data_IF_030895993386
#
_entry.id   IF_030895993386
#
_cell.length_a   1.000
_cell.length_b   1.000
_cell.length_c   1.000
_cell.angle_alpha   90.00
_cell.angle_beta   90.00
_cell.angle_gamma   90.00
#
_symmetry.space_group_name_H-M   'P 1'
#
loop_
_entity.id
_entity.type
_entity.pdbx_description
1 polymer ?
#
# COMPACT_ATOMS: atom_id res chain seq x y z
N UNK A 1 2.23 -5.27 -19.26
CA UNK A 1 2.72 -4.94 -17.94
C UNK A 1 3.98 -4.09 -18.48
N UNK A 2 3.54 -2.78 -17.95
CA UNK A 2 4.58 -1.60 -17.42
C UNK A 2 4.51 -1.32 -15.70
N UNK A 3 4.93 -0.86 -15.21
CA UNK A 3 4.47 -0.63 -13.81
C UNK A 3 3.60 0.43 -13.92
N UNK A 4 2.40 0.56 -13.26
CA UNK A 4 1.47 1.00 -12.20
C UNK A 4 1.68 1.86 -11.24
N UNK A 5 0.67 2.46 -11.21
CA UNK A 5 0.64 3.66 -9.53
C UNK A 5 0.05 3.07 -8.12
N UNK A 6 -0.44 1.58 -8.65
CA UNK A 6 -0.30 0.54 -7.23
C UNK A 6 -0.44 -1.09 -8.23
N UNK A 7 -0.79 -1.90 -7.57
CA UNK A 7 -1.35 -2.87 -8.33
C UNK A 7 -2.25 -2.60 -8.62
N UNK A 8 -2.75 -3.46 -9.97
CA UNK A 8 -4.34 -3.01 -10.89
C UNK A 8 -5.31 -3.93 -10.20
N UNK A 9 -4.60 -5.15 -9.62
CA UNK A 9 -5.29 -5.77 -9.12
C UNK A 9 -6.19 -5.64 -7.65
N UNK A 10 -5.46 -4.92 -7.02
CA UNK A 10 -6.27 -4.37 -5.87
C UNK A 10 -6.68 -3.47 -5.76
N UNK A 11 -6.32 -2.29 -6.62
CA UNK A 11 -7.06 -0.85 -7.41
C UNK A 11 -7.48 -0.61 -8.73
N UNK A 12 -8.29 -0.71 -9.57
CA UNK A 12 -9.15 -0.92 -10.37
C UNK A 12 -8.50 0.26 -10.93
N UNK A 13 -8.57 1.60 -10.75
CA UNK A 13 -8.26 2.95 -10.97
C UNK A 13 -6.39 3.34 -11.04
N UNK A 14 -5.89 1.77 -10.67
CA UNK A 14 -4.43 1.88 -10.65
C UNK A 14 -4.24 2.67 -12.60
N UNK A 15 -3.17 3.95 -12.19
CA UNK A 15 -2.75 4.59 -13.66
C UNK A 15 -1.50 3.65 -14.19
N UNK A 16 -1.32 3.36 -15.03
CA UNK A 16 0.43 3.30 -16.07
C UNK A 16 1.37 4.07 -16.02
N UNK A 17 2.75 4.13 -15.65
CA UNK A 17 3.37 5.06 -15.38
C UNK A 17 3.97 5.08 -17.02
N UNK A 18 4.14 6.53 -16.78
CA UNK A 18 5.14 6.43 -18.63
C UNK A 18 6.36 6.79 -18.11
N UNK A 19 6.51 7.44 -17.24
CA UNK A 19 8.20 7.19 -17.15
C UNK A 19 8.58 7.13 -15.60
N UNK A 20 9.71 6.42 -14.65
CA UNK A 20 10.23 6.67 -13.41
C UNK A 20 11.90 6.83 -13.25
N UNK A 21 11.88 7.11 -12.23
CA UNK A 21 13.41 7.19 -11.87
C UNK A 21 14.19 5.52 -11.32
N UNK A 22 15.20 5.83 -11.49
CA UNK A 22 16.09 4.37 -10.56
C UNK A 22 15.65 4.29 -9.44
N UNK A 23 15.97 5.19 -9.07
CA UNK A 23 15.97 5.22 -7.61
C UNK A 23 14.18 5.05 -6.84
N UNK A 24 13.32 5.67 -7.65
CA UNK A 24 11.59 5.17 -7.39
C UNK A 24 11.47 3.89 -7.89
N UNK A 25 11.78 3.42 -9.06
CA UNK A 25 11.78 1.54 -9.44
C UNK A 25 12.55 0.74 -8.49
N UNK A 26 13.95 1.15 -7.43
CA UNK A 26 14.49 0.77 -6.48
C UNK A 26 13.72 0.01 -5.46
N UNK A 27 12.97 1.34 -4.64
CA UNK A 27 11.93 1.88 -3.99
C UNK A 27 10.83 1.06 -3.76
N UNK A 28 10.15 1.29 -5.34
CA UNK A 28 8.68 0.12 -5.07
C UNK A 28 9.25 -1.31 -5.23
N UNK A 29 10.20 -1.42 -6.03
CA UNK A 29 10.20 -3.39 -6.04
C UNK A 29 10.87 -3.58 -4.81
N UNK A 30 11.62 -2.80 -4.02
CA UNK A 30 11.92 -3.48 -2.12
C UNK A 30 10.48 -3.50 -1.64
N UNK A 31 9.55 -3.04 -1.55
CA UNK A 31 8.22 -3.05 -0.90
C UNK A 31 7.05 -3.95 -1.50
N UNK A 32 7.36 -4.46 -2.51
CA UNK A 32 6.49 -5.56 -3.27
C UNK A 32 5.99 -5.28 -4.39
N UNK A 33 6.55 -3.98 -5.34
CA UNK A 33 6.29 -4.08 -6.51
C UNK A 33 6.93 -5.27 -7.38
N UNK A 34 6.12 -6.53 -7.48
CA UNK A 34 6.37 -7.86 -8.03
C UNK A 34 6.77 -8.26 -9.20
N UNK A 35 6.51 -6.68 -10.25
CA UNK A 35 6.76 -6.30 -11.64
C UNK A 35 8.54 -6.34 -11.99
N UNK A 36 9.27 -5.72 -10.54
CA UNK A 36 10.83 -5.23 -10.78
C UNK A 36 11.47 -5.84 -9.47
N UNK A 37 12.44 -6.62 -9.95
CA UNK A 37 13.45 -7.02 -8.71
C UNK A 37 14.57 -5.82 -8.64
N UNK A 38 15.27 -5.79 -7.25
CA UNK A 38 16.07 -4.80 -6.84
C UNK A 38 17.21 -5.24 -7.61
N UNK A 39 17.47 -6.41 -7.50
CA UNK A 39 19.08 -6.93 -8.34
C UNK A 39 18.55 -6.74 -9.78
N UNK A 40 17.74 -6.44 -10.54
CA UNK A 40 17.50 -6.00 -11.77
C UNK A 40 18.31 -4.60 -12.31
N UNK A 41 17.45 -3.69 -10.82
CA UNK A 41 17.77 -2.04 -11.19
C UNK A 41 19.11 -1.90 -11.12
N UNK A 42 19.60 -2.34 -9.92
CA UNK A 42 21.11 -1.97 -9.62
C UNK A 42 22.30 -1.90 -10.54
N UNK A 43 22.18 -2.70 -11.24
CA UNK A 43 23.22 -2.52 -12.50
C UNK A 43 22.86 -1.36 -13.83
N UNK A 44 21.49 -1.46 -13.58
CA UNK A 44 20.91 -0.62 -14.59
C UNK A 44 21.06 0.76 -14.52
N UNK A 45 20.94 1.80 -12.95
CA UNK A 45 20.99 2.40 -12.14
C UNK A 45 22.63 2.53 -12.24
N UNK A 46 23.60 1.63 -12.32
CA UNK A 46 24.93 2.39 -12.07
C UNK A 46 25.67 2.51 -13.43
N UNK A 47 25.09 1.72 -14.37
CA UNK A 47 25.76 2.25 -16.11
C UNK A 47 24.64 3.03 -16.23
N UNK A 48 23.54 3.73 -15.96
CA UNK A 48 22.95 4.68 -16.27
C UNK A 48 22.01 3.99 -17.73
N UNK A 49 21.85 2.76 -17.63
CA UNK A 49 21.02 2.01 -18.86
C UNK A 49 19.62 2.35 -18.79
N UNK A 50 18.78 2.70 -19.89
CA UNK A 50 17.60 3.31 -19.86
C UNK A 50 16.99 1.97 -20.01
N UNK A 51 16.10 1.47 -19.05
CA UNK A 51 14.88 0.39 -18.55
C UNK A 51 13.37 0.73 -19.40
N UNK A 52 12.78 -0.23 -20.46
CA UNK A 52 11.66 0.34 -21.34
C UNK A 52 11.00 -1.05 -20.91
N UNK A 53 9.87 -1.15 -19.94
CA UNK A 53 8.69 -2.45 -19.29
C UNK A 53 7.80 -2.36 -20.38
N UNK A 54 7.76 -3.33 -21.26
CA UNK A 54 6.71 -3.64 -22.00
C UNK A 54 5.95 -4.88 -21.74
N UNK A 55 4.64 -4.55 -22.77
CA UNK A 55 3.30 -6.16 -22.07
C UNK A 55 3.74 -6.92 -23.40
N UNK A 56 4.44 -7.86 -23.83
CA UNK A 56 4.30 -9.15 -24.37
C UNK A 56 2.88 -9.67 -24.65
N UNK A 57 1.57 -9.09 -24.23
CA UNK A 57 0.54 -9.24 -24.71
C UNK A 57 -0.22 -8.15 -25.57
N UNK A 58 0.63 -7.00 -24.97
CA UNK A 58 0.21 -6.04 -26.32
C UNK A 58 1.83 -4.99 -26.43
N UNK A 59 3.08 -5.45 -27.50
CA UNK A 59 3.75 -5.16 -27.35
C UNK A 59 3.87 -3.59 -28.00
N UNK A 60 2.58 -3.12 -28.89
CA UNK A 60 2.34 -1.72 -28.67
C UNK A 60 2.48 -0.43 -28.12
N UNK A 61 2.15 -0.61 -27.17
CA UNK A 61 1.62 0.31 -25.55
C UNK A 61 3.16 0.31 -25.36
N UNK A 62 2.82 1.88 -25.19
CA UNK A 62 4.40 2.65 -24.64
C UNK A 62 5.12 2.30 -23.77
N UNK A 63 4.50 1.46 -22.36
CA UNK A 63 4.84 1.04 -21.45
C UNK A 63 5.30 1.90 -20.56
N UNK A 64 6.78 1.59 -19.85
CA UNK A 64 7.19 2.42 -18.83
C UNK A 64 8.34 2.42 -18.61
N UNK A 65 9.12 3.73 -19.10
CA UNK A 65 10.55 4.18 -18.83
C UNK A 65 11.39 4.38 -17.38
N UNK A 66 12.36 3.70 -17.40
CA UNK A 66 13.32 3.71 -15.92
C UNK A 66 14.21 4.42 -16.58
N UNK A 67 14.53 5.45 -16.32
CA UNK A 67 15.32 6.22 -16.57
C UNK A 67 16.30 7.73 -16.02
N UNK A 68 17.40 8.55 -16.05
CA UNK A 68 18.12 9.30 -14.93
C UNK A 68 17.12 10.45 -14.84
N UNK A 69 16.05 10.78 -16.19
CA UNK A 69 15.91 12.41 -15.76
C UNK A 69 14.35 12.54 -17.16
N UNK A 70 13.52 12.50 -16.76
CA UNK A 70 12.38 13.19 -16.54
C UNK A 70 10.98 12.35 -16.51
N UNK A 71 10.37 13.33 -15.48
CA UNK A 71 8.71 12.95 -14.83
C UNK A 71 8.39 13.44 -15.78
N UNK A 72 7.71 12.96 -16.65
CA UNK A 72 6.65 13.05 -18.00
C UNK A 72 5.02 13.00 -17.37
N UNK A 73 5.26 12.92 -16.20
CA UNK A 73 3.67 12.70 -15.55
C UNK A 73 3.96 13.67 -14.78
N UNK A 74 4.66 14.37 -14.28
CA UNK A 74 4.59 15.86 -13.30
C UNK A 74 3.69 15.03 -11.52
N UNK A 75 4.10 14.06 -11.10
CA UNK A 75 3.43 13.66 -9.96
C UNK A 75 4.39 13.39 -8.93
N UNK A 76 3.62 13.70 -7.87
CA UNK A 76 4.79 13.99 -6.79
C UNK A 76 5.13 12.58 -5.96
N UNK A 77 3.75 11.93 -5.94
CA UNK A 77 3.95 10.31 -5.60
C UNK A 77 4.03 9.54 -6.99
N UNK A 78 4.89 8.97 -7.41
CA UNK A 78 4.95 7.60 -8.60
C UNK A 78 4.27 6.26 -8.24
N UNK A 79 3.96 5.97 -6.98
CA UNK A 79 3.74 4.52 -6.79
C UNK A 79 3.53 4.73 -5.47
N UNK A 80 2.59 3.42 -4.67
CA UNK A 80 2.09 2.96 -3.98
C UNK A 80 2.13 1.40 -3.77
N UNK A 81 2.86 0.79 -3.32
CA UNK A 81 3.12 -0.93 -2.84
C UNK A 81 2.73 -1.56 -1.48
N UNK A 82 2.48 -2.70 -1.12
CA UNK A 82 2.31 -2.75 -0.11
C UNK A 82 3.30 -4.52 0.04
N UNK A 83 3.88 -4.71 1.27
CA UNK A 83 4.04 -5.99 1.61
C UNK A 83 3.89 -6.90 3.03
N UNK A 84 2.83 -8.18 2.33
CA UNK A 84 1.84 -8.62 3.35
C UNK A 84 2.55 -9.74 4.16
N UNK A 85 2.59 -10.11 5.30
CA UNK A 85 2.83 -11.54 5.57
C UNK A 85 3.72 -11.04 6.77
N UNK A 86 4.03 -9.84 7.38
CA UNK A 86 4.78 -9.14 8.51
C UNK A 86 4.56 -9.51 9.92
N UNK A 87 6.15 -9.94 10.52
CA UNK A 87 5.95 -9.84 11.86
C UNK A 87 6.64 -8.67 12.32
N UNK A 88 6.37 -7.94 13.26
CA UNK A 88 6.71 -6.38 14.22
C UNK A 88 7.54 -7.16 15.68
N UNK A 89 8.75 -6.65 15.68
CA UNK A 89 9.72 -7.05 17.07
C UNK A 89 9.84 -5.75 17.64
N UNK A 90 9.54 -5.83 18.67
CA UNK A 90 9.97 -4.76 19.58
C UNK A 90 10.59 -5.07 20.73
N UNK A 91 12.16 -4.51 20.94
CA UNK A 91 13.00 -4.42 22.12
C UNK A 91 13.06 -3.28 22.62
N UNK A 92 12.62 -3.13 23.66
CA UNK A 92 12.35 -2.33 24.70
C UNK A 92 13.20 -2.54 25.91
N UNK A 93 13.34 -1.53 26.84
CA UNK A 93 13.68 -1.54 28.55
C UNK A 93 14.75 -0.74 29.15
N UNK A 94 14.84 -0.52 30.58
CA UNK A 94 15.87 0.18 30.64
C UNK A 94 17.39 0.48 31.03
N UNK A 95 17.46 -0.94 30.27
CA UNK A 95 18.83 -1.49 29.49
C UNK A 95 19.54 -0.84 28.45
N UNK A 96 18.14 -0.85 27.37
CA UNK A 96 18.60 0.17 26.46
C UNK A 96 19.06 1.65 26.51
N UNK A 97 18.83 2.47 27.60
CA UNK A 97 19.31 3.59 28.23
C UNK A 97 20.70 3.62 28.59
N UNK A 98 21.67 4.35 27.40
CA UNK A 98 22.98 4.12 27.31
C UNK A 98 23.90 3.35 27.24
N UNK A 99 23.66 2.27 27.01
CA UNK A 99 24.23 1.01 26.56
C UNK A 99 24.38 1.13 24.51
N UNK A 100 25.67 1.49 24.07
CA UNK A 100 26.29 1.58 23.28
C UNK A 100 26.08 -0.21 22.60
N UNK A 101 25.75 -0.22 21.57
CA UNK A 101 25.62 -1.29 20.57
C UNK A 101 24.49 -2.43 20.83
N UNK A 102 23.67 -1.78 21.51
CA UNK A 102 22.67 -2.92 21.33
C UNK A 102 21.60 -3.11 20.16
N UNK A 103 21.51 -2.17 19.49
CA UNK A 103 21.05 -2.19 17.75
C UNK A 103 22.23 -2.66 16.88
N UNK A 104 23.61 -2.88 17.54
CA UNK A 104 24.55 -3.66 16.57
C UNK A 104 24.20 -5.12 17.00
N UNK A 105 23.85 -5.55 18.54
CA UNK A 105 23.76 -7.14 18.80
C UNK A 105 22.22 -7.16 17.93
N UNK A 106 21.09 -6.64 18.21
CA UNK A 106 20.35 -6.78 17.27
C UNK A 106 20.24 -7.15 15.47
N UNK A 107 20.90 -6.39 14.69
CA UNK A 107 20.86 -7.08 13.41
C UNK A 107 22.25 -7.75 13.56
N UNK A 108 22.63 -7.98 14.04
CA UNK A 108 23.98 -8.97 13.97
C UNK A 108 23.55 -10.76 14.42
N UNK A 109 21.96 -10.69 15.45
CA UNK A 109 21.44 -11.51 15.47
C UNK A 109 21.00 -11.96 14.28
N UNK A 110 20.19 -11.38 13.81
CA UNK A 110 19.11 -11.71 12.26
C UNK A 110 20.18 -12.40 11.66
N UNK A 111 20.88 -10.88 11.26
CA UNK A 111 22.08 -11.28 9.87
C UNK A 111 22.74 -12.84 10.42
N UNK A 112 22.71 -13.86 11.68
CA UNK A 112 23.85 -14.85 11.59
C UNK A 112 22.51 -16.01 11.84
N UNK A 113 21.47 -15.38 12.02
CA UNK A 113 20.03 -16.33 11.74
C UNK A 113 19.51 -16.30 10.57
N UNK A 114 19.93 -15.65 9.22
CA UNK A 114 19.79 -15.87 8.07
C UNK A 114 18.51 -14.82 8.03
N UNK A 115 17.59 -14.02 8.76
CA UNK A 115 16.99 -13.37 8.91
C UNK A 115 16.74 -11.65 7.76
N UNK A 116 16.21 -11.88 6.94
CA UNK A 116 16.06 -10.38 6.33
C UNK A 116 15.19 -9.56 7.37
N UNK A 117 16.11 -8.54 7.79
CA UNK A 117 15.04 -7.45 8.22
C UNK A 117 14.78 -6.27 6.83
N UNK A 118 13.60 -6.09 7.33
CA UNK A 118 12.55 -4.90 5.72
C UNK A 118 12.79 -3.78 6.51
N UNK A 119 12.26 -3.45 7.48
CA UNK A 119 11.70 -2.45 8.50
C UNK A 119 11.96 -1.99 9.50
N UNK A 120 12.78 -0.44 9.88
CA UNK A 120 13.30 -0.57 11.05
C UNK A 120 12.91 0.74 11.54
N UNK A 121 12.36 1.01 13.00
CA UNK A 121 12.12 2.48 13.46
C UNK A 121 13.06 2.19 14.89
N UNK A 122 12.90 3.43 15.33
CA UNK A 122 14.19 3.34 16.75
C UNK A 122 13.29 4.57 16.92
N UNK A 123 12.82 4.60 18.69
CA UNK A 123 12.34 5.22 19.58
C UNK A 123 13.19 6.24 20.64
N UNK A 124 13.64 7.13 20.34
CA UNK A 124 14.70 7.85 21.12
C UNK A 124 14.60 7.79 22.58
N UNK A 125 12.97 8.53 22.61
CA UNK A 125 12.41 8.79 23.75
C UNK A 125 12.21 7.38 24.90
N UNK A 126 11.42 6.47 24.06
CA UNK A 126 11.22 5.11 24.73
C UNK A 126 12.11 3.69 24.68
N UNK A 127 13.38 4.68 24.80
CA UNK A 127 14.77 3.67 24.63
C UNK A 127 14.10 2.25 23.49
N UNK A 128 13.55 2.20 22.65
CA UNK A 128 12.90 0.98 21.76
C UNK A 128 13.34 0.85 20.87
N UNK A 129 13.83 -0.29 19.88
CA UNK A 129 14.21 -0.15 18.29
C UNK A 129 13.10 -1.60 18.12
N UNK A 130 12.48 -0.97 17.25
CA UNK A 130 11.38 -1.69 15.84
C UNK A 130 11.52 -2.41 15.02
N UNK A 131 11.60 -3.64 14.17
CA UNK A 131 11.72 -4.38 13.50
C UNK A 131 11.22 -4.77 12.79
N UNK A 132 10.52 -4.98 11.34
CA UNK A 132 9.41 -6.06 10.62
C UNK A 132 10.35 -6.96 9.68
N UNK A 133 10.40 -8.38 10.29
CA UNK A 133 10.88 -9.76 9.31
C UNK A 133 10.00 -10.25 8.90
N UNK A 134 9.93 -11.23 7.41
CA UNK A 134 8.76 -11.73 7.26
C UNK A 134 8.13 -12.98 8.26
N UNK A 135 6.73 -12.91 8.23
CA UNK A 135 5.98 -13.43 8.91
C UNK A 135 6.36 -15.13 8.78
N UNK A 136 6.84 -15.71 7.85
CA UNK A 136 7.82 -16.72 8.27
C UNK A 136 8.95 -17.53 8.90
N UNK A 137 9.29 -16.22 9.44
CA UNK A 137 10.98 -16.19 9.98
C UNK A 137 10.48 -15.65 11.18
N UNK A 138 9.37 -15.76 12.04
CA UNK A 138 8.62 -14.81 13.13
C UNK A 138 9.43 -15.92 14.17
N UNK A 139 8.63 -17.14 13.90
CA UNK A 139 9.62 -18.03 15.54
C UNK A 139 10.95 -18.26 15.17
N UNK A 140 11.33 -18.14 14.32
CA UNK A 140 12.82 -18.18 14.19
C UNK A 140 13.84 -17.51 14.47
N UNK A 141 13.23 -16.03 14.22
CA UNK A 141 13.62 -14.53 14.89
C UNK A 141 13.84 -14.28 16.30
N UNK A 142 12.32 -15.14 16.94
CA UNK A 142 11.71 -14.97 18.70
C UNK A 142 13.22 -15.71 18.66
N UNK A 143 13.21 -16.81 18.69
CA UNK A 143 14.22 -17.94 19.50
C UNK A 143 15.34 -17.09 19.60
N UNK A 144 16.10 -16.68 18.34
CA UNK A 144 17.67 -15.84 18.18
C UNK A 144 17.56 -14.99 19.06
N UNK A 145 16.75 -14.30 19.12
CA UNK A 145 16.46 -13.16 19.98
C UNK A 145 16.55 -12.87 21.45
N UNK A 146 15.76 -14.24 22.05
CA UNK A 146 15.84 -14.51 23.23
C UNK A 146 16.73 -15.83 23.77
N UNK A 147 17.26 -16.28 22.96
CA UNK A 147 19.01 -16.75 23.03
C UNK A 147 20.42 -15.65 23.27
N UNK A 148 20.12 -14.68 22.45
CA UNK A 148 21.52 -13.49 22.51
C UNK A 148 20.81 -12.84 23.63
N UNK A 149 19.63 -12.48 23.84
CA UNK A 149 19.18 -11.32 24.77
C UNK A 149 19.19 -12.26 26.27
N UNK A 150 19.06 -13.48 26.32
CA UNK A 150 18.73 -14.31 27.67
C UNK A 150 19.10 -13.77 28.60
N UNK A 151 20.32 -12.94 28.81
CA UNK A 151 20.52 -12.40 30.04
C UNK A 151 19.88 -11.07 30.34
N UNK A 152 20.19 -10.09 29.53
CA UNK A 152 18.98 -8.57 29.83
C UNK A 152 17.89 -9.09 29.94
N UNK A 153 17.01 -9.73 29.23
CA UNK A 153 15.73 -10.34 29.42
C UNK A 153 15.75 -11.05 31.27
N UNK A 154 16.59 -12.01 31.41
CA UNK A 154 16.45 -12.39 33.22
C UNK A 154 17.12 -12.01 34.13
N UNK A 155 18.21 -10.50 33.75
CA UNK A 155 18.36 -9.65 34.78
C UNK A 155 17.07 -8.51 34.49
N UNK A 156 16.20 -8.37 34.08
CA UNK A 156 15.18 -7.49 33.87
C UNK A 156 15.66 -5.78 33.36
N UNK A 157 17.05 -5.98 32.65
CA UNK A 157 17.25 -5.08 31.70
C UNK A 157 16.53 -4.84 30.15
N UNK A 158 15.81 -5.65 30.01
CA UNK A 158 15.17 -5.75 28.50
C UNK A 158 13.93 -6.43 29.28
N UNK A 159 12.75 -5.93 28.52
CA UNK A 159 11.17 -6.27 29.00
C UNK A 159 11.20 -6.69 28.03
N UNK A 160 9.98 -8.56 28.17
CA UNK A 160 9.70 -9.51 27.51
C UNK A 160 9.91 -8.69 26.05
N UNK A 161 10.12 -9.68 24.42
CA UNK A 161 10.00 -9.29 23.46
C UNK A 161 8.76 -9.32 22.80
N UNK A 162 8.04 -7.56 22.42
CA UNK A 162 6.70 -7.53 21.99
C UNK A 162 6.69 -8.12 20.39
N UNK A 163 6.00 -9.15 20.14
CA UNK A 163 5.95 -8.97 18.98
C UNK A 163 4.60 -9.38 17.99
N UNK A 164 4.32 -8.36 17.57
CA UNK A 164 3.00 -8.22 16.81
C UNK A 164 3.16 -9.18 15.12
N UNK A 165 2.16 -9.91 15.17
CA UNK A 165 2.32 -10.66 14.35
C UNK A 165 0.59 -10.64 12.87
N UNK A 166 0.91 -10.82 11.28
CA UNK A 166 -0.35 -10.40 10.69
C UNK A 166 -0.24 -8.76 10.36
N UNK A 167 0.95 -8.57 10.03
CA UNK A 167 1.28 -7.11 10.25
C UNK A 167 1.14 -6.77 7.97
N UNK A 168 1.49 -6.21 7.58
CA UNK A 168 1.60 -5.26 6.48
C UNK A 168 2.53 -3.92 5.91
N UNK A 169 2.97 -3.48 5.81
CA UNK A 169 3.57 -2.27 5.52
C UNK A 169 3.58 -1.45 4.31
N UNK A 170 2.63 -0.46 3.95
CA UNK A 170 2.38 0.11 3.09
C UNK A 170 3.02 1.58 2.84
N UNK A 171 4.18 1.19 1.62
CA UNK A 171 4.92 2.45 1.27
C UNK A 171 4.38 3.28 -0.39
N UNK A 172 4.45 4.39 0.56
CA UNK A 172 4.33 5.71 -0.84
C UNK A 172 5.63 5.89 -1.01
N UNK A 173 5.91 6.21 -2.50
CA UNK A 173 7.20 6.82 -3.31
C UNK A 173 6.77 7.68 -4.23
N UNK A 174 8.09 8.26 -4.17
CA UNK A 174 8.14 9.27 -5.29
C UNK A 174 9.01 10.64 -5.19
N UNK A 175 9.89 11.04 -5.92
CA UNK A 175 11.02 12.14 -6.03
C UNK A 175 10.43 13.07 -5.85
N UNK A 176 9.25 13.93 -5.99
CA UNK A 176 8.68 14.58 -5.77
C UNK A 176 7.64 15.21 -4.22
N UNK A 177 8.27 13.85 -3.31
CA UNK A 177 7.65 13.75 -2.27
C UNK A 177 8.52 15.04 -1.26
N UNK A 178 9.57 14.79 -1.44
CA UNK A 178 10.59 15.63 -0.72
C UNK A 178 10.77 17.58 -1.12
N UNK A 179 9.94 17.87 -2.24
CA UNK A 179 9.71 18.98 -2.98
C UNK A 179 7.93 19.72 -2.33
N UNK A 180 7.27 18.36 -2.49
CA UNK A 180 5.98 18.74 -1.77
C UNK A 180 5.71 18.79 -1.01
N UNK A 181 5.36 19.49 0.16
CA UNK A 181 4.99 19.55 1.31
C UNK A 181 3.29 19.31 1.54
N UNK A 182 2.96 18.25 2.43
CA UNK A 182 1.91 17.80 2.83
C UNK A 182 1.22 16.18 2.67
N UNK A 183 2.40 15.77 1.27
CA UNK A 183 2.27 14.55 0.89
C UNK A 183 1.96 13.56 2.23
N UNK A 184 2.85 13.23 3.18
CA UNK A 184 2.96 12.44 3.97
C UNK A 184 1.22 12.77 5.10
N UNK A 185 0.89 14.39 5.24
CA UNK A 185 -0.28 14.30 5.23
C UNK A 185 -0.97 14.01 5.00
N UNK A 186 -1.46 13.98 3.84
CA UNK A 186 -2.51 13.63 2.98
C UNK A 186 -2.64 11.98 3.51
N UNK A 187 -1.38 11.24 3.32
CA UNK A 187 -1.21 9.79 3.30
C UNK A 187 -1.73 9.34 4.64
N UNK A 188 -1.23 10.05 5.97
CA UNK A 188 -1.68 9.62 7.61
C UNK A 188 -3.35 10.01 7.22
N UNK A 189 -3.80 10.98 6.72
CA UNK A 189 -5.21 11.55 6.21
C UNK A 189 -5.63 10.90 5.76
N UNK A 190 -5.49 9.65 4.68
CA UNK A 190 -6.23 9.37 4.14
C UNK A 190 -6.63 7.70 4.88
N UNK A 191 -5.45 7.20 5.85
CA UNK A 191 -5.62 5.73 6.52
C UNK A 191 -6.65 6.73 7.75
N UNK A 192 -6.30 7.52 8.23
CA UNK A 192 -7.65 8.21 9.17
C UNK A 192 -8.77 7.71 9.06
N UNK A 193 -8.81 8.41 7.64
CA UNK A 193 -10.16 8.35 7.11
C UNK A 193 -10.92 7.03 7.01
N UNK A 194 -10.07 5.89 6.67
CA UNK A 194 -10.46 4.62 6.96
C UNK A 194 -10.55 3.52 7.83
N UNK A 195 -10.47 4.41 9.44
CA UNK A 195 -10.06 4.16 10.36
C UNK A 195 -9.47 2.65 10.79
N UNK A 196 -8.01 3.06 9.71
CA UNK A 196 -7.07 2.04 10.33
C UNK A 196 -5.94 2.79 10.70
N UNK A 197 -5.35 1.53 12.29
CA UNK A 197 -4.88 2.03 12.69
C UNK A 197 -3.29 1.97 12.49
N UNK A 198 -2.00 2.88 12.35
CA UNK A 198 -1.08 2.99 12.39
C UNK A 198 -0.41 2.44 13.39
N UNK A 199 0.49 1.55 13.41
CA UNK A 199 1.30 0.42 14.57
C UNK A 199 2.48 1.27 14.72
N UNK A 200 3.31 1.30 13.17
CA UNK A 200 4.57 2.45 12.76
C UNK A 200 4.46 2.93 11.82
N UNK A 201 5.77 3.90 11.63
CA UNK A 201 6.03 4.50 10.45
C UNK A 201 7.42 4.59 10.63
N UNK A 202 8.00 4.17 9.32
CA UNK A 202 9.18 4.63 9.04
C UNK A 202 9.45 5.49 7.27
N UNK A 203 10.55 6.53 7.61
CA UNK A 203 10.77 7.58 6.65
C UNK A 203 12.04 8.11 6.48
N UNK A 204 12.88 7.88 5.53
CA UNK A 204 14.40 7.52 5.01
C UNK A 204 14.53 9.25 5.16
N UNK A 205 15.88 9.64 5.30
CA UNK A 205 15.94 10.71 5.19
C UNK A 205 16.56 11.55 3.55
N UNK A 206 16.19 10.64 3.31
CA UNK A 206 15.80 10.87 1.45
C UNK A 206 14.07 11.49 0.97
N UNK A 207 13.20 11.04 2.18
CA UNK A 207 11.82 12.06 2.21
C UNK A 207 11.08 11.15 0.96
N UNK A 208 11.94 10.39 0.15
CA UNK A 208 11.36 9.76 -0.97
C UNK A 208 10.26 8.28 -0.97
N UNK A 209 10.71 8.27 -0.03
CA UNK A 209 9.67 6.86 0.92
C UNK A 209 8.99 7.45 2.02
N UNK A 210 7.99 6.75 2.08
CA UNK A 210 7.06 6.48 3.40
C UNK A 210 6.42 5.67 3.68
N UNK A 211 6.65 4.66 4.62
CA UNK A 211 5.90 3.24 4.79
C UNK A 211 5.70 3.35 6.52
N UNK A 212 4.27 2.66 6.36
CA UNK A 212 3.71 2.37 7.43
C UNK A 212 3.48 0.63 7.55
N UNK A 213 3.25 0.45 9.04
CA UNK A 213 2.85 -0.80 9.48
C UNK A 213 1.43 -0.51 10.08
N UNK A 214 0.24 -1.70 9.78
CA UNK A 214 -0.72 -1.63 9.45
C UNK A 214 -1.01 -3.06 9.80
N UNK A 215 -2.38 -3.66 10.10
CA UNK A 215 -2.83 -4.55 10.26
C UNK A 215 -3.05 -5.26 8.86
N UNK A 216 -2.70 -6.73 8.04
CA UNK A 216 -2.54 -7.28 7.27
C UNK A 216 -3.91 -7.08 6.69
N UNK A 217 -5.24 -7.30 7.10
CA UNK A 217 -6.12 -7.33 7.11
C UNK A 217 -6.55 -5.88 6.09
N UNK A 218 -6.13 -4.72 6.92
CA UNK A 218 -6.41 -3.46 6.12
C UNK A 218 -5.25 -3.00 5.09
N UNK A 219 -4.59 -3.61 4.60
CA UNK A 219 -3.67 -3.33 3.43
C UNK A 219 -4.24 -3.00 2.45
N UNK A 220 -4.80 -3.98 1.67
CA UNK A 220 -5.83 -3.49 0.47
C UNK A 220 -6.49 -1.99 0.68
N UNK A 221 -7.22 -2.09 1.89
CA UNK A 221 -8.08 -1.03 2.09
C UNK A 221 -7.42 0.33 1.46
N UNK A 222 -5.99 0.50 2.94
CA UNK A 222 -5.02 1.41 3.19
C UNK A 222 -4.25 1.57 1.86
N UNK A 223 -4.07 0.59 0.81
CA UNK A 223 -3.75 1.51 -0.26
C UNK A 223 -4.73 1.96 -1.22
N UNK A 224 -5.81 1.53 -1.15
CA UNK A 224 -7.10 2.02 -2.32
C UNK A 224 -7.20 3.48 -1.55
N UNK A 225 -7.64 3.30 -0.63
CA UNK A 225 -7.76 5.03 0.08
C UNK A 225 -6.46 5.95 0.05
N UNK A 226 -5.15 5.86 -0.26
CA UNK A 226 -4.08 6.15 -0.33
C UNK A 226 -4.11 6.89 -1.89
N UNK A 227 -4.27 5.51 -2.39
CA UNK A 227 -4.31 6.06 -4.06
C UNK A 227 -5.16 7.07 -4.52
N UNK A 228 -6.11 6.56 -3.98
CA UNK A 228 -7.56 7.64 -4.14
C UNK A 228 -7.27 9.31 -3.72
N UNK A 229 -6.62 9.32 -2.23
CA UNK A 229 -6.20 10.73 -1.85
C UNK A 229 -4.64 11.56 -2.36
N UNK A 230 -3.95 10.94 -3.01
CA UNK A 230 -2.52 11.22 -3.65
C UNK A 230 -2.67 11.21 -4.97
N UNK A 231 -3.83 10.58 -5.70
CA UNK A 231 -3.39 10.55 -7.02
C UNK A 231 -4.96 11.79 -7.63
N UNK A 232 -5.65 12.44 -6.68
CA UNK A 232 -6.75 12.97 -7.02
C UNK A 232 -7.48 12.33 -7.76
N UNK A 233 -7.87 10.83 -7.31
CA UNK A 233 -8.54 9.88 -8.33
C UNK A 233 -10.18 10.43 -7.32
N UNK A 234 -10.88 10.13 -8.22
CA UNK A 234 -12.59 10.56 -7.82
C UNK A 234 -13.32 9.36 -6.45
N UNK A 235 -13.41 10.23 -5.14
CA UNK A 235 -13.89 9.22 -4.57
C UNK A 235 -15.25 8.35 -4.68
N UNK A 236 -14.57 7.09 -5.02
CA UNK A 236 -15.36 5.70 -5.11
C UNK A 236 -16.85 5.57 -4.04
N UNK A 237 -18.17 5.38 -4.32
CA UNK A 237 -18.89 5.10 -3.67
C UNK A 237 -19.76 4.60 -4.21
N UNK A 238 -19.35 2.98 -3.53
CA UNK A 238 -20.34 1.73 -4.21
C UNK A 238 -21.91 1.98 -3.51
N UNK A 239 -22.79 1.43 -4.48
CA UNK A 239 -24.24 1.83 -4.02
C UNK A 239 -24.41 0.43 -4.37
N UNK A 240 -25.23 -0.10 -3.13
CA UNK A 240 -26.34 -1.29 -3.67
C UNK A 240 -27.61 -0.88 -3.06
N UNK A 241 -28.26 -0.82 -4.27
CA UNK A 241 -29.82 -0.80 -4.01
C UNK A 241 -30.59 -1.72 -4.04
N UNK A 242 -31.07 -1.94 -2.87
CA UNK A 242 -32.53 -3.25 -2.78
C UNK A 242 -33.70 -2.46 -3.12
N UNK A 243 -34.62 -3.13 -3.83
CA UNK A 243 -35.95 -2.34 -3.81
C UNK A 243 -35.92 -1.21 -4.97
N UNK A 244 -36.05 -1.59 -6.30
CA UNK A 244 -35.72 -0.46 -8.10
C UNK A 244 -37.44 -0.81 -7.94
N UNK A 245 -38.47 -0.23 -7.37
CA UNK A 245 -39.44 0.05 -7.91
C UNK A 245 -39.88 1.11 -7.97
N UNK A 246 -40.77 2.27 -7.63
CA UNK A 246 -41.23 3.51 -7.65
C UNK A 246 -39.48 4.37 -7.81
N UNK A 247 -39.52 3.94 -6.44
CA UNK A 247 -38.68 5.12 -5.48
C UNK A 247 -37.53 4.57 -6.31
N UNK A 248 -36.85 3.61 -5.66
CA UNK A 248 -35.93 2.91 -5.78
C UNK A 248 -35.33 2.99 -7.69
N UNK A 249 -36.38 3.27 -8.59
CA UNK A 249 -35.86 3.77 -9.93
C UNK A 249 -35.68 5.19 -9.88
N UNK A 250 -36.29 5.99 -9.00
CA UNK A 250 -36.43 7.33 -9.32
C UNK A 250 -34.91 7.74 -8.76
N UNK A 251 -34.39 7.47 -7.92
CA UNK A 251 -33.15 7.57 -6.88
C UNK A 251 -32.16 7.05 -7.88
N UNK A 252 -31.85 6.29 -8.50
CA UNK A 252 -31.28 5.34 -9.95
C UNK A 252 -31.41 6.71 -10.79
N UNK A 253 -32.29 7.45 -11.62
CA UNK A 253 -32.16 8.47 -12.37
C UNK A 253 -31.53 9.46 -12.19
N UNK A 254 -32.07 10.09 -10.69
CA UNK A 254 -31.47 10.80 -10.07
C UNK A 254 -29.57 10.61 -10.23
N UNK A 255 -28.94 9.44 -9.54
CA UNK A 255 -27.85 9.64 -9.51
C UNK A 255 -27.16 9.50 -10.69
N UNK A 256 -27.98 8.99 -11.99
CA UNK A 256 -27.35 9.34 -13.01
C UNK A 256 -27.51 10.46 -13.85
N UNK A 257 -28.63 11.65 -13.36
CA UNK A 257 -28.46 12.84 -13.69
C UNK A 257 -26.92 13.91 -12.73
N UNK A 258 -26.87 13.34 -11.61
CA UNK A 258 -26.14 13.98 -11.09
C UNK A 258 -24.29 13.04 -11.29
N UNK A 259 -24.19 12.36 -12.08
CA UNK A 259 -22.90 11.89 -12.18
C UNK A 259 -22.13 13.17 -12.58
N UNK A 260 -21.61 13.38 -13.70
CA UNK A 260 -21.73 14.99 -14.15
C UNK A 260 -21.18 15.73 -13.10
N UNK A 261 -21.88 16.30 -12.14
CA UNK A 261 -21.92 17.01 -11.56
C UNK A 261 -21.16 16.24 -10.25
N UNK A 262 -21.15 14.99 -9.65
CA UNK A 262 -20.39 14.40 -8.70
C UNK A 262 -18.83 14.29 -9.09
N UNK A 263 -18.84 14.07 -10.88
CA UNK A 263 -17.79 14.32 -10.95
C UNK A 263 -16.49 15.32 -11.13
N UNK A 264 -17.37 16.90 -11.01
CA UNK A 264 -16.89 17.95 -11.11
C UNK A 264 -16.15 18.11 -9.56
N UNK A 265 -17.10 16.67 -8.98
CA UNK A 265 -16.89 17.46 -7.33
C UNK A 265 -15.86 16.61 -6.65
N UNK A 266 -15.21 15.60 -7.81
CA UNK A 266 -13.97 14.41 -7.49
C UNK A 266 -14.86 13.28 -6.78
N UNK A 267 -16.20 12.73 -6.96
CA UNK A 267 -16.88 11.66 -6.43
C UNK A 267 -17.43 10.78 -7.64
N UNK A 268 -17.28 9.53 -7.43
CA UNK A 268 -17.41 8.67 -8.71
C UNK A 268 -18.56 7.73 -7.77
N UNK A 269 -19.79 7.70 -7.99
CA UNK A 269 -20.54 7.30 -7.34
C UNK A 269 -21.18 5.97 -8.27
N UNK A 270 -20.24 5.19 -7.98
CA UNK A 270 -20.60 3.40 -8.73
C UNK A 270 -21.97 1.91 -8.30
N UNK A 271 -23.05 2.52 -9.20
CA UNK A 271 -24.12 1.50 -8.40
C UNK A 271 -23.58 0.36 -8.81
N UNK A 272 -23.21 -0.64 -7.91
CA UNK A 272 -22.62 -1.81 -8.24
C UNK A 272 -23.43 -2.92 -7.87
N UNK A 273 -24.68 -2.74 -7.56
CA UNK A 273 -26.07 -3.71 -7.63
C UNK A 273 -27.03 -3.04 -7.13
N UNK A 274 -27.98 -3.91 -7.53
CA UNK A 274 -29.17 -3.56 -7.78
C UNK A 274 -30.08 -4.92 -7.47
N UNK A 275 -31.46 -5.02 -6.58
CA UNK A 275 -32.34 -6.04 -6.32
C UNK A 275 -33.95 -5.62 -6.16
N UNK A 276 -34.53 -6.77 -6.95
CA UNK A 276 -35.81 -6.78 -6.70
C UNK A 276 -35.93 -8.28 -6.04
N UNK A 277 -37.57 -8.36 -5.37
CA UNK A 277 -38.42 -9.52 -5.29
C UNK A 277 -38.36 -10.73 -6.29
N UNK A 278 -37.35 -10.25 -7.58
CA UNK A 278 -37.44 -11.19 -8.31
C UNK A 278 -35.75 -11.91 -8.91
N UNK A 279 -35.19 -10.72 -9.19
CA UNK A 279 -33.66 -10.59 -9.81
C UNK A 279 -32.80 -9.47 -8.81
N UNK A 280 -31.65 -10.00 -9.14
CA UNK A 280 -30.50 -9.56 -9.19
C UNK A 280 -29.22 -9.08 -9.83
N UNK A 281 -28.89 -7.92 -10.00
CA UNK A 281 -28.32 -7.55 -10.84
C UNK A 281 -27.04 -7.33 -10.02
N UNK A 282 -25.58 -7.29 -10.28
CA UNK A 282 -24.36 -6.81 -9.94
C UNK A 282 -23.46 -6.91 -11.08
N UNK A 283 -22.35 -6.04 -10.34
CA UNK A 283 -21.29 -5.63 -11.34
C UNK A 283 -20.14 -4.85 -10.12
N UNK A 284 -18.76 -5.62 -10.71
CA UNK A 284 -17.56 -5.17 -9.59
C UNK A 284 -17.39 -3.52 -10.24
N UNK A 285 -17.83 -3.43 -11.64
CA UNK A 285 -16.79 -2.24 -12.03
C UNK A 285 -18.45 -1.28 -12.51
N UNK A 286 -19.40 -1.21 -11.42
CA UNK A 286 -20.63 -0.48 -11.77
C UNK A 286 -21.76 -0.99 -12.69
N UNK A 287 -22.68 -0.55 -12.91
CA UNK A 287 -23.62 -0.98 -13.86
C UNK A 287 -24.49 0.41 -14.69
N UNK A 288 -24.34 -0.11 -15.98
CA UNK A 288 -24.82 0.90 -16.73
C UNK A 288 -26.31 1.15 -16.72
N UNK A 289 -26.15 2.67 -15.95
CA UNK A 289 -27.49 3.15 -15.43
C UNK A 289 -28.50 3.72 -17.08
N UNK A 290 -28.14 3.34 -17.98
CA UNK A 290 -28.93 3.48 -19.13
C UNK A 290 -29.65 1.88 -19.27
N UNK A 291 -29.57 0.88 -19.66
CA UNK A 291 -30.24 -0.40 -19.64
C UNK A 291 -30.18 -1.50 -18.24
N UNK A 292 -29.77 -0.58 -17.33
CA UNK A 292 -30.14 -1.72 -15.88
C UNK A 292 -31.50 -2.14 -16.03
N UNK A 293 -32.49 -1.62 -16.18
CA UNK A 293 -34.23 -2.32 -16.64
C UNK A 293 -33.80 -3.69 -16.84
N UNK A 294 -34.00 -3.58 -18.43
CA UNK A 294 -33.44 -4.49 -19.26
C UNK A 294 -32.63 -5.91 -18.44
N UNK A 295 -31.11 -5.76 -18.56
CA UNK A 295 -30.26 -6.45 -17.28
C UNK A 295 -30.87 -7.12 -16.10
N UNK A 296 -32.00 -6.30 -15.60
CA UNK A 296 -32.40 -6.67 -14.29
C UNK A 296 -33.57 -7.93 -14.74
N UNK A 297 -34.12 -7.76 -15.45
CA UNK A 297 -35.20 -8.48 -16.08
C UNK A 297 -34.27 -9.95 -16.72
N UNK A 298 -33.29 -10.02 -17.28
CA UNK A 298 -32.48 -10.89 -17.52
C UNK A 298 -31.64 -11.53 -16.67
N UNK A 299 -31.92 -10.84 -15.08
CA UNK A 299 -30.51 -11.31 -13.89
C UNK A 299 -30.75 -12.57 -13.48
N UNK A 300 -29.96 -12.88 -12.26
CA UNK A 300 -29.65 -14.10 -11.52
C UNK A 300 -31.61 -13.81 -11.00
N UNK A 301 -32.06 -14.76 -10.23
CA UNK A 301 -33.05 -14.80 -9.25
C UNK A 301 -32.30 -14.63 -7.97
N UNK A 302 -32.95 -13.39 -7.51
CA UNK A 302 -32.89 -13.01 -6.03
C UNK A 302 -33.48 -14.34 -5.31
N UNK A 303 -32.79 -15.02 -3.89
CA UNK A 303 -32.62 -16.07 -3.23
C UNK A 303 -33.95 -15.47 -2.01
#
# INVERSE_FOLDING_TARGET
>A
MGVYTCDPRQVPDARLLKSMSYQEAMELSYFGAKVLHPRTIAPIAQFQIPCLIKNTGNPQAPGTLIGASRDEDDLPVKGISNLNNMAMFNVSGPGMKGMVGMAARVFATMSRAGISVVLITQSSSEYSISFCVPQSDCARAKKAMEDEFYLELKEELLEPLSIMERLAIISVVGDGMRTLRGISAKFFAALARANINIVAIAQGSSERSISVVVSNDDAVTGVRVTHQMLFNTDQVIEVFLIGVGGVGGALLEQIKRQQAWLKKKHIDLRVCGVANSRALLTSVHGLNLENWQAELAGGQRAV
#
